data_IF_212987723382
#
_entry.id   IF_212987723382
#
_cell.length_a   1.000
_cell.length_b   1.000
_cell.length_c   1.000
_cell.angle_alpha   90.00
_cell.angle_beta   90.00
_cell.angle_gamma   90.00
#
_symmetry.space_group_name_H-M   'P 1'
#
loop_
_entity.id
_entity.type
_entity.pdbx_description
1 polymer ?
#
# COMPACT_ATOMS: atom_id res chain seq x y z
N UNK A 1 20.04 23.35 13.44
CA UNK A 1 20.66 22.38 13.96
C UNK A 1 19.55 20.94 13.83
N UNK A 2 19.72 20.16 13.02
CA UNK A 2 19.13 18.74 13.13
C UNK A 2 20.27 18.12 11.97
N UNK A 3 20.60 17.18 12.54
CA UNK A 3 21.87 16.17 12.28
C UNK A 3 21.60 14.64 12.85
N UNK A 4 20.92 14.03 12.01
CA UNK A 4 19.83 12.86 12.21
C UNK A 4 19.26 12.10 11.30
N UNK A 5 20.27 12.16 9.80
CA UNK A 5 20.07 10.81 9.20
C UNK A 5 22.08 10.32 9.10
N UNK A 6 21.80 9.01 9.94
CA UNK A 6 22.76 8.19 10.11
C UNK A 6 23.09 7.37 8.61
N UNK A 7 23.40 8.17 7.58
CA UNK A 7 23.93 7.11 6.32
C UNK A 7 25.38 6.54 7.41
N UNK A 8 24.96 5.23 7.20
CA UNK A 8 26.55 4.83 7.60
C UNK A 8 27.11 5.07 6.38
N UNK A 9 28.27 6.22 6.46
CA UNK A 9 29.56 5.90 5.59
C UNK A 9 30.08 4.89 5.28
N UNK A 10 29.16 4.39 3.91
CA UNK A 10 30.45 3.70 3.15
C UNK A 10 31.44 4.18 2.78
N UNK A 11 32.37 3.88 3.70
CA UNK A 11 33.66 4.11 3.44
C UNK A 11 34.29 4.79 1.82
N UNK A 12 34.30 5.36 1.49
CA UNK A 12 35.22 5.91 0.20
C UNK A 12 35.78 4.90 -0.50
N UNK A 13 35.65 3.87 -1.07
CA UNK A 13 36.63 3.34 -2.11
C UNK A 13 37.07 4.46 -3.01
N UNK A 14 38.24 5.56 -2.33
CA UNK A 14 39.28 6.29 -3.16
C UNK A 14 38.42 6.90 -4.86
N UNK A 15 37.06 6.88 -4.92
CA UNK A 15 36.55 8.16 -5.87
C UNK A 15 36.58 8.95 -6.21
N UNK A 16 37.75 10.16 -5.30
CA UNK A 16 38.19 11.41 -5.52
C UNK A 16 39.45 11.57 -6.39
N UNK A 17 39.70 10.03 -6.87
CA UNK A 17 41.09 10.09 -7.34
C UNK A 17 40.89 9.52 -8.50
N UNK A 18 40.21 8.62 -8.80
CA UNK A 18 39.45 7.98 -10.11
C UNK A 18 38.54 8.91 -10.82
N UNK A 19 37.58 10.31 -10.35
CA UNK A 19 36.83 11.01 -11.03
C UNK A 19 37.72 12.18 -11.82
N UNK A 20 39.39 12.50 -10.94
CA UNK A 20 40.66 12.93 -11.63
C UNK A 20 40.94 12.28 -12.24
N UNK A 21 41.33 11.42 -12.81
CA UNK A 21 41.35 10.26 -13.79
C UNK A 21 41.17 10.58 -15.10
N UNK A 22 39.55 11.05 -14.68
CA UNK A 22 38.52 10.47 -15.91
C UNK A 22 38.33 12.15 -16.54
N UNK A 23 38.18 13.11 -15.70
CA UNK A 23 38.78 14.28 -16.08
C UNK A 23 39.78 14.25 -16.49
N UNK A 24 40.90 14.21 -16.73
CA UNK A 24 41.95 13.82 -17.76
C UNK A 24 41.67 13.89 -19.24
N UNK A 25 40.98 12.90 -19.48
CA UNK A 25 40.65 11.75 -20.74
C UNK A 25 39.71 12.67 -21.26
N UNK A 26 38.22 13.48 -20.65
CA UNK A 26 37.39 14.18 -21.58
C UNK A 26 37.88 15.67 -21.49
N UNK A 27 38.07 16.10 -23.20
CA UNK A 27 37.99 17.27 -23.14
C UNK A 27 36.56 18.00 -22.50
N UNK A 28 36.58 18.48 -21.70
CA UNK A 28 35.20 19.17 -21.50
C UNK A 28 35.70 20.63 -22.12
N UNK A 29 34.89 21.10 -22.66
CA UNK A 29 34.91 23.03 -23.27
C UNK A 29 34.34 23.61 -22.03
N UNK A 30 35.13 24.66 -21.69
CA UNK A 30 34.25 25.52 -20.76
C UNK A 30 33.05 26.52 -20.74
N UNK A 31 32.65 26.12 -22.11
CA UNK A 31 31.37 26.60 -22.85
C UNK A 31 30.25 25.04 -22.43
N UNK A 32 30.72 23.94 -22.49
CA UNK A 32 29.77 23.01 -22.62
C UNK A 32 29.57 22.78 -21.07
N UNK A 33 30.26 23.06 -20.17
CA UNK A 33 29.76 23.25 -18.39
C UNK A 33 29.02 23.96 -17.92
N UNK A 34 29.25 25.20 -19.14
CA UNK A 34 28.57 26.31 -18.24
C UNK A 34 27.36 26.17 -18.95
N UNK A 35 27.07 25.31 -20.52
CA UNK A 35 25.85 24.99 -20.82
C UNK A 35 25.12 24.16 -19.97
N UNK A 36 26.07 23.03 -19.83
CA UNK A 36 25.09 21.54 -19.09
C UNK A 36 24.46 22.68 -17.40
N UNK A 37 25.35 23.66 -17.03
CA UNK A 37 24.89 24.15 -15.55
C UNK A 37 23.75 25.18 -15.48
N UNK A 38 23.40 25.80 -16.93
CA UNK A 38 22.12 26.59 -17.35
C UNK A 38 21.43 25.67 -17.65
N UNK A 39 21.26 24.38 -18.32
CA UNK A 39 20.74 23.37 -18.70
C UNK A 39 19.87 22.74 -17.48
N UNK A 40 20.57 21.93 -16.56
CA UNK A 40 19.91 21.55 -14.84
C UNK A 40 18.91 22.71 -13.97
N UNK A 41 19.62 23.91 -14.29
CA UNK A 41 18.82 24.84 -14.02
C UNK A 41 17.69 25.60 -14.14
N UNK A 42 17.52 24.98 -15.65
CA UNK A 42 15.95 25.22 -16.08
C UNK A 42 15.22 23.86 -15.69
N UNK A 43 15.97 22.91 -16.37
CA UNK A 43 14.99 21.54 -15.57
C UNK A 43 14.49 21.52 -14.03
N UNK A 44 15.44 21.99 -13.14
CA UNK A 44 14.87 21.99 -11.59
C UNK A 44 13.72 23.54 -11.77
N UNK A 45 14.09 24.64 -12.49
CA UNK A 45 12.93 24.80 -12.14
C UNK A 45 11.59 24.86 -12.66
N UNK A 46 11.58 24.11 -13.82
CA UNK A 46 10.58 22.96 -14.18
C UNK A 46 10.02 22.08 -13.58
N UNK A 47 11.02 21.59 -12.72
CA UNK A 47 10.30 20.43 -11.91
C UNK A 47 9.81 20.93 -10.96
N UNK A 48 10.24 22.43 -10.08
CA UNK A 48 10.04 22.80 -9.11
C UNK A 48 7.89 23.40 -8.97
N UNK A 49 7.89 23.72 -10.75
CA UNK A 49 6.37 24.03 -10.97
C UNK A 49 5.91 22.73 -10.79
N UNK A 50 6.31 22.14 -11.64
CA UNK A 50 5.58 20.57 -11.14
C UNK A 50 5.19 20.56 -10.33
N UNK A 51 5.90 19.99 -8.89
CA UNK A 51 5.76 19.60 -8.12
C UNK A 51 5.00 20.33 -7.49
N UNK A 52 4.63 21.43 -6.90
CA UNK A 52 4.21 23.07 -6.81
C UNK A 52 2.53 22.91 -7.16
N UNK A 53 2.58 22.37 -8.83
CA UNK A 53 1.06 21.94 -8.66
C UNK A 53 0.73 20.71 -8.59
N UNK A 54 1.05 19.91 -8.37
CA UNK A 54 1.09 18.11 -7.84
C UNK A 54 0.14 19.01 -6.42
N UNK A 55 1.18 19.23 -5.49
CA UNK A 55 1.11 19.70 -4.01
C UNK A 55 -0.85 20.37 -3.95
N UNK A 56 -0.94 20.88 -4.71
CA UNK A 56 -2.90 21.55 -5.03
C UNK A 56 -3.56 19.72 -5.16
N UNK A 57 -3.04 19.21 -5.90
CA UNK A 57 -3.95 17.60 -5.99
C UNK A 57 -3.56 16.61 -4.72
N UNK A 58 -3.15 16.87 -3.78
CA UNK A 58 -3.11 16.10 -2.72
C UNK A 58 -4.49 15.66 -2.17
N UNK A 59 -4.06 13.66 -2.09
CA UNK A 59 -5.83 12.95 -1.55
C UNK A 59 -5.96 13.14 -0.51
N UNK A 60 -7.20 14.28 -0.52
CA UNK A 60 -7.62 14.97 0.51
C UNK A 60 -8.19 13.74 1.45
N UNK A 61 -9.13 12.54 1.02
CA UNK A 61 -9.70 11.23 1.59
C UNK A 61 -8.87 10.76 2.06
N UNK A 62 -7.85 10.53 1.63
CA UNK A 62 -6.82 9.47 2.46
C UNK A 62 -6.00 10.01 3.74
N UNK A 63 -5.38 11.22 3.09
CA UNK A 63 -5.07 12.27 4.44
C UNK A 63 -6.34 12.16 5.70
N UNK A 64 -7.45 12.13 5.70
CA UNK A 64 -8.18 12.27 6.63
C UNK A 64 -8.50 10.86 6.80
N UNK A 65 -8.19 9.75 6.19
CA UNK A 65 -8.62 8.58 6.81
C UNK A 65 -7.07 8.01 7.32
N UNK A 66 -6.33 9.06 7.19
CA UNK A 66 -4.65 8.93 8.19
C UNK A 66 -4.63 9.14 9.29
N UNK A 67 -5.09 10.85 9.27
CA UNK A 67 -5.59 11.75 10.37
C UNK A 67 -6.51 11.04 11.12
N UNK A 68 -7.53 11.02 10.97
CA UNK A 68 -8.68 10.53 11.58
C UNK A 68 -8.34 9.02 12.89
N UNK A 69 -7.49 8.58 12.50
CA UNK A 69 -6.63 7.12 13.16
C UNK A 69 -5.59 7.54 14.31
N UNK A 70 -4.81 8.58 13.93
CA UNK A 70 -4.21 9.05 14.95
C UNK A 70 -4.69 10.07 16.04
N UNK A 71 -5.97 9.84 15.66
CA UNK A 71 -6.85 10.69 17.16
C UNK A 71 -7.79 9.86 17.57
N UNK A 72 -7.88 8.68 17.43
CA UNK A 72 -8.86 7.78 18.05
C UNK A 72 -7.79 6.89 19.06
N UNK A 73 -7.44 7.27 20.21
CA UNK A 73 -6.56 6.47 21.34
C UNK A 73 -6.52 5.16 20.96
N UNK A 74 -5.19 4.84 20.58
CA UNK A 74 -4.36 3.61 20.71
C UNK A 74 -5.39 2.67 21.29
N UNK A 75 -6.42 2.12 21.03
CA UNK A 75 -7.24 0.97 22.21
C UNK A 75 -5.87 0.38 22.30
N UNK A 76 -5.81 0.32 23.83
CA UNK A 76 -4.38 -0.69 24.67
C UNK A 76 -4.61 -2.11 24.25
N UNK A 77 -5.94 -2.78 23.38
CA UNK A 77 -6.40 -3.60 23.65
C UNK A 77 -6.09 -4.83 22.28
N UNK A 78 -6.00 -4.34 21.46
CA UNK A 78 -5.33 -5.27 19.88
C UNK A 78 -4.34 -5.54 20.12
N UNK A 79 -3.64 -6.59 19.95
CA UNK A 79 -2.52 -7.37 19.10
C UNK A 79 -2.39 -7.20 17.86
N UNK A 80 -2.37 -5.67 17.42
CA UNK A 80 -2.41 -5.35 16.00
C UNK A 80 -1.32 -5.54 15.17
N UNK A 81 0.17 -5.76 16.30
CA UNK A 81 1.17 -6.13 15.36
C UNK A 81 1.52 -7.46 15.14
N UNK A 82 0.76 -8.43 16.17
CA UNK A 82 1.20 -9.92 15.45
C UNK A 82 -0.13 -10.55 14.46
N UNK A 83 -0.96 -9.17 14.51
CA UNK A 83 -2.44 -9.25 13.21
C UNK A 83 -1.30 -9.08 11.70
N UNK A 84 -0.94 -7.83 11.70
CA UNK A 84 -0.27 -7.35 10.67
C UNK A 84 1.06 -7.90 9.85
N UNK A 85 2.06 -8.25 11.72
CA UNK A 85 2.88 -9.44 10.63
C UNK A 85 2.73 -10.55 10.11
N UNK A 86 1.34 -11.26 10.41
CA UNK A 86 0.87 -12.65 9.53
C UNK A 86 0.49 -11.99 8.79
N UNK A 87 -0.43 -10.67 8.63
CA UNK A 87 -0.56 -10.54 7.00
C UNK A 87 0.80 -10.05 5.93
N UNK A 88 1.68 -9.69 6.43
CA UNK A 88 2.86 -9.39 5.74
C UNK A 88 3.55 -10.52 5.59
N UNK A 89 3.81 -11.67 6.32
CA UNK A 89 4.74 -13.33 6.47
C UNK A 89 3.98 -13.55 4.89
N UNK A 90 2.58 -13.63 4.80
CA UNK A 90 1.68 -14.51 4.06
C UNK A 90 1.70 -14.10 2.70
N UNK A 91 1.58 -12.74 2.40
CA UNK A 91 1.80 -12.19 1.02
C UNK A 91 3.03 -10.63 1.19
N UNK A 92 4.26 -11.02 0.93
CA UNK A 92 5.07 -9.77 1.48
C UNK A 92 4.96 -8.84 0.46
N UNK A 93 4.56 -8.88 -0.57
CA UNK A 93 4.62 -8.29 -1.70
C UNK A 93 3.28 -7.79 -2.26
N UNK A 94 2.02 -7.89 -1.69
CA UNK A 94 0.60 -7.39 -2.22
C UNK A 94 0.02 -6.68 -0.84
N UNK A 95 0.04 -5.49 -0.83
CA UNK A 95 -0.30 -4.51 -0.10
C UNK A 95 -1.87 -4.22 -0.36
N UNK A 96 -2.31 -4.68 -1.41
CA UNK A 96 -3.55 -4.06 -2.01
C UNK A 96 -4.79 -4.86 -1.81
N UNK A 97 -3.77 -6.60 -2.15
CA UNK A 97 -5.34 -7.11 -1.78
C UNK A 97 -5.77 -7.52 -0.17
N UNK A 98 -4.61 -7.56 0.70
CA UNK A 98 -5.49 -7.10 2.39
C UNK A 98 -6.28 -5.96 2.53
N UNK A 99 -5.80 -5.00 2.09
CA UNK A 99 -6.45 -3.59 2.07
C UNK A 99 -7.92 -3.88 1.34
N UNK A 100 -8.00 -4.34 0.16
CA UNK A 100 -9.73 -5.07 0.02
C UNK A 100 -10.30 -5.60 0.60
N UNK A 101 -9.59 -6.70 1.31
CA UNK A 101 -10.23 -7.44 2.07
C UNK A 101 -10.86 -7.01 3.13
N UNK A 102 -9.92 -6.44 4.05
CA UNK A 102 -10.05 -5.65 5.17
C UNK A 102 -11.28 -4.42 4.58
N UNK A 103 -11.11 -3.74 3.85
CA UNK A 103 -12.46 -2.54 3.16
C UNK A 103 -13.82 -3.34 3.05
N UNK A 104 -13.53 -4.71 2.49
CA UNK A 104 -15.01 -5.15 2.08
C UNK A 104 -15.34 -6.06 3.46
N UNK A 105 -15.22 -6.24 4.48
CA UNK A 105 -15.08 -6.68 5.61
C UNK A 105 -16.07 -5.51 6.21
N UNK A 106 -15.40 -4.36 6.55
CA UNK A 106 -15.98 -3.27 6.96
C UNK A 106 -17.36 -2.60 6.37
N UNK A 107 -17.20 -2.90 5.13
CA UNK A 107 -18.89 -2.13 4.34
C UNK A 107 -19.87 -3.05 4.10
N UNK A 108 -19.30 -4.60 4.63
CA UNK A 108 -20.42 -5.75 5.16
C UNK A 108 -21.23 -5.45 6.57
N UNK A 109 -20.83 -4.39 7.23
CA UNK A 109 -21.36 -4.35 8.69
C UNK A 109 -22.74 -3.46 8.10
N UNK A 110 -23.52 -4.05 8.97
CA UNK A 110 -25.08 -3.22 8.23
C UNK A 110 -25.28 -2.29 9.55
N UNK A 111 -24.61 -1.93 10.50
CA UNK A 111 -24.75 -1.01 11.42
C UNK A 111 -24.07 0.04 11.37
N UNK A 112 -23.20 0.79 10.18
CA UNK A 112 -22.09 1.37 10.42
C UNK A 112 -23.03 2.14 9.42
N UNK A 113 -22.62 3.89 9.78
CA UNK A 113 -23.57 5.09 9.26
C UNK A 113 -23.22 4.92 7.66
N UNK A 114 -23.73 5.34 7.13
CA UNK A 114 -23.23 5.40 5.56
C UNK A 114 -22.62 6.62 5.20
N UNK A 115 -22.45 7.63 5.82
CA UNK A 115 -21.28 8.52 5.83
C UNK A 115 -19.82 8.29 6.17
N UNK A 116 -19.83 7.20 7.72
CA UNK A 116 -18.96 6.58 7.57
C UNK A 116 -18.17 5.63 6.50
N UNK A 117 -19.07 4.85 6.10
CA UNK A 117 -18.94 4.03 5.01
C UNK A 117 -18.46 4.96 3.67
N UNK A 118 -18.88 5.70 3.75
CA UNK A 118 -18.97 6.30 2.06
C UNK A 118 -17.21 7.43 2.22
N UNK A 119 -17.16 7.82 3.49
CA UNK A 119 -16.06 8.34 4.06
C UNK A 119 -14.21 7.32 4.16
N UNK A 120 -14.89 5.92 4.35
CA UNK A 120 -13.68 4.86 4.17
C UNK A 120 -13.61 4.47 3.02
N UNK A 121 -14.48 4.38 1.99
CA UNK A 121 -14.33 4.16 0.57
C UNK A 121 -13.41 4.91 0.13
N UNK A 122 -14.09 6.54 -0.17
CA UNK A 122 -13.07 7.81 -0.66
C UNK A 122 -11.90 8.29 -0.30
N UNK A 123 -11.37 7.37 0.51
CA UNK A 123 -10.05 7.12 1.01
C UNK A 123 -9.45 6.49 0.99
N UNK A 124 -10.00 5.32 0.36
CA UNK A 124 -9.66 4.18 0.04
C UNK A 124 -9.46 4.10 -1.79
N UNK A 125 -10.59 4.26 -2.28
CA UNK A 125 -10.21 5.14 -3.67
C UNK A 125 -9.12 5.84 -4.41
N UNK A 126 -8.78 7.11 -3.38
CA UNK A 126 -7.39 7.58 -3.33
C UNK A 126 -6.07 6.69 -3.05
N UNK A 127 -6.27 6.04 -1.69
CA UNK A 127 -5.16 4.95 -1.47
C UNK A 127 -4.22 4.37 -2.37
N UNK A 128 -5.46 3.39 -3.02
CA UNK A 128 -5.74 2.29 -4.34
C UNK A 128 -5.04 2.93 -5.05
N UNK A 129 -4.14 4.06 -5.64
CA UNK A 129 -3.52 4.88 -6.48
C UNK A 129 -2.25 4.64 -6.18
N UNK A 130 -1.68 5.25 -5.09
CA UNK A 130 -0.57 4.77 -4.64
C UNK A 130 -0.18 3.82 -4.26
N UNK A 131 -1.18 2.86 -3.35
CA UNK A 131 -0.86 1.51 -3.14
C UNK A 131 -0.37 0.73 -4.78
N UNK A 132 -0.99 0.90 -5.76
CA UNK A 132 -0.67 0.25 -6.99
C UNK A 132 0.74 0.49 -7.85
N UNK A 133 0.74 2.33 -7.50
CA UNK A 133 2.32 3.00 -7.72
C UNK A 133 3.24 2.08 -6.54
N UNK A 134 3.25 2.13 -5.51
CA UNK A 134 4.30 1.04 -4.73
C UNK A 134 4.67 -0.24 -4.97
N UNK A 135 3.03 -0.95 -5.18
CA UNK A 135 3.51 -2.26 -5.63
C UNK A 135 3.95 -2.70 -6.29
N UNK A 136 3.52 -1.76 -7.85
CA UNK A 136 4.28 -2.08 -9.25
C UNK A 136 5.88 -1.74 -9.10
N UNK A 137 6.24 -0.78 -8.43
CA UNK A 137 7.88 -0.42 -8.50
C UNK A 137 8.90 -1.14 -7.54
N UNK A 138 8.02 -1.60 -6.85
CA UNK A 138 8.47 -2.86 -5.95
C UNK A 138 9.00 -4.52 -6.03
N UNK A 139 7.68 -4.36 -6.29
CA UNK A 139 7.17 -5.78 -6.77
C UNK A 139 7.08 -6.47 -8.40
N UNK A 140 7.96 -6.38 -8.98
CA UNK A 140 8.26 -6.72 -10.40
C UNK A 140 8.17 -8.28 -10.71
N UNK A 141 7.61 -9.11 -9.74
CA UNK A 141 7.87 -10.66 -10.48
C UNK A 141 6.52 -10.94 -10.89
N UNK A 142 6.45 -11.68 -11.70
CA UNK A 142 5.36 -12.64 -12.32
C UNK A 142 4.29 -13.34 -11.79
N UNK A 143 4.67 -13.71 -10.50
CA UNK A 143 3.68 -14.47 -9.36
C UNK A 143 3.27 -12.86 -8.61
N UNK A 144 3.70 -11.94 -8.33
CA UNK A 144 3.34 -10.50 -7.60
C UNK A 144 1.87 -9.66 -8.19
N UNK A 145 2.16 -9.86 -9.70
CA UNK A 145 1.35 -9.18 -10.71
C UNK A 145 -0.36 -10.30 -10.93
N UNK A 146 -0.20 -11.45 -10.24
CA UNK A 146 -1.50 -11.84 -10.56
C UNK A 146 -2.27 -11.65 -9.01
N UNK A 147 -1.37 -11.41 -8.08
CA UNK A 147 -2.20 -11.06 -6.79
C UNK A 147 -2.82 -10.04 -6.85
N UNK A 148 -1.66 -9.00 -7.40
CA UNK A 148 -1.96 -7.36 -7.69
C UNK A 148 -3.72 -7.02 -8.56
N UNK A 149 -3.27 -7.90 -10.09
CA UNK A 149 -4.27 -8.12 -10.94
C UNK A 149 -5.64 -8.51 -10.13
N UNK A 150 -5.44 -9.37 -8.99
CA UNK A 150 -7.00 -10.11 -7.92
C UNK A 150 -7.45 -9.11 -7.57
N UNK A 151 -6.60 -7.97 -6.71
CA UNK A 151 -7.11 -7.32 -5.40
C UNK A 151 -7.48 -6.04 -6.71
N UNK A 152 -7.16 -5.19 -7.58
CA UNK A 152 -7.55 -4.59 -8.77
C UNK A 152 -8.85 -4.64 -9.21
N UNK A 153 -8.86 -6.23 -9.41
CA UNK A 153 -10.40 -6.76 -10.00
C UNK A 153 -11.66 -6.82 -9.35
N UNK A 154 -10.94 -7.01 -7.93
CA UNK A 154 -11.90 -7.31 -6.42
C UNK A 154 -12.09 -6.01 -6.45
N UNK A 155 -11.50 -5.13 -6.37
CA UNK A 155 -11.52 -3.18 -5.93
C UNK A 155 -12.67 -2.63 -6.38
N UNK A 156 -12.59 -3.19 -7.80
CA UNK A 156 -13.84 -2.52 -8.79
C UNK A 156 -15.25 -3.06 -8.47
N UNK A 157 -14.99 -4.16 -8.31
CA UNK A 157 -16.50 -4.69 -7.54
C UNK A 157 -17.22 -4.37 -6.17
N UNK A 158 -16.24 -4.36 -5.29
CA UNK A 158 -16.34 -3.79 -4.11
C UNK A 158 -16.69 -2.19 -3.72
N UNK A 159 -15.69 -1.38 -5.10
CA UNK A 159 -16.14 0.05 -4.71
C UNK A 159 -17.28 0.82 -5.84
N UNK A 160 -17.30 -0.14 -6.56
CA UNK A 160 -18.16 0.28 -7.78
C UNK A 160 -19.69 -0.96 -7.39
N UNK A 161 -20.11 -1.56 -7.36
CA UNK A 161 -20.65 -2.82 -7.20
C UNK A 161 -21.61 -3.08 -6.01
N UNK A 162 -20.84 -2.66 -4.89
CA UNK A 162 -20.99 -3.29 -3.30
C UNK A 162 -21.03 -4.92 -3.45
N UNK A 163 -19.97 -5.23 -4.14
CA UNK A 163 -20.19 -6.98 -3.80
C UNK A 163 -19.13 -7.73 -4.14
N UNK A 164 -18.92 -8.63 -3.39
CA UNK A 164 -17.63 -9.83 -3.54
C UNK A 164 -17.93 -11.09 -3.97
N UNK A 165 -17.23 -11.17 -5.38
CA UNK A 165 -16.94 -12.16 -5.96
C UNK A 165 -18.25 -12.70 -6.53
N UNK A 166 -19.32 -11.82 -7.06
CA UNK A 166 -20.76 -11.79 -7.06
C UNK A 166 -21.40 -11.67 -5.82
N UNK A 167 -21.46 -11.69 -4.77
CA UNK A 167 -22.00 -11.52 -4.09
C UNK A 167 -22.40 -10.55 -3.00
N UNK A 168 -23.76 -9.74 -2.68
CA UNK A 168 -24.16 -8.45 -2.50
C UNK A 168 -23.83 -8.33 -0.92
N UNK A 169 -22.76 -7.76 -0.66
CA UNK A 169 -22.42 -6.94 1.06
C UNK A 169 -23.66 -6.51 1.32
N UNK A 170 -24.38 -5.62 0.91
CA UNK A 170 -25.62 -5.04 1.81
C UNK A 170 -26.89 -5.55 2.25
N UNK A 171 -26.96 -6.98 1.46
CA UNK A 171 -28.54 -7.65 1.02
C UNK A 171 -28.88 -8.13 2.54
N UNK A 172 -28.13 -8.44 3.59
CA UNK A 172 -27.92 -9.16 4.64
C UNK A 172 -28.42 -8.49 6.07
N UNK A 173 -29.77 -8.40 5.83
CA UNK A 173 -30.40 -8.15 7.00
C UNK A 173 -32.18 -9.00 7.42
N UNK A 174 -32.31 -9.65 7.96
CA UNK A 174 -32.21 -9.74 9.68
C UNK A 174 -31.58 -10.77 10.49
N UNK A 175 -30.96 -11.98 9.95
CA UNK A 175 -31.04 -13.20 10.54
C UNK A 175 -29.28 -12.74 11.47
N UNK A 176 -28.60 -11.99 11.23
CA UNK A 176 -26.50 -11.65 11.09
C UNK A 176 -26.82 -10.44 11.56
N UNK A 177 -26.47 -10.81 13.09
CA UNK A 177 -26.56 -9.38 13.50
C UNK A 177 -25.28 -8.47 14.79
N UNK A 178 -24.59 -9.85 14.66
CA UNK A 178 -23.69 -9.47 15.34
C UNK A 178 -21.98 -9.78 14.95
N UNK A 179 -21.57 -9.02 14.95
CA UNK A 179 -20.01 -8.57 14.28
C UNK A 179 -19.57 -9.97 13.94
N UNK A 180 -19.47 -10.93 15.11
CA UNK A 180 -19.20 -12.30 15.22
C UNK A 180 -19.90 -13.37 13.62
N UNK A 181 -21.23 -13.25 13.47
CA UNK A 181 -22.04 -13.79 12.71
C UNK A 181 -21.66 -13.16 11.44
N UNK A 182 -21.35 -12.01 11.34
CA UNK A 182 -20.72 -11.58 10.06
C UNK A 182 -19.29 -12.39 9.94
N UNK A 183 -18.74 -12.49 10.47
CA UNK A 183 -17.02 -12.54 10.41
C UNK A 183 -17.49 -14.28 10.21
N UNK A 184 -17.82 -14.98 10.85
CA UNK A 184 -18.21 -16.29 10.58
C UNK A 184 -18.70 -16.35 9.24
N UNK A 185 -20.16 -15.74 8.62
CA UNK A 185 -20.26 -15.79 7.58
C UNK A 185 -19.67 -15.48 5.98
N UNK A 186 -18.58 -14.27 6.55
CA UNK A 186 -17.52 -14.08 5.56
C UNK A 186 -16.53 -15.14 5.03
N UNK A 187 -16.25 -16.19 6.28
CA UNK A 187 -15.17 -16.86 6.75
C UNK A 187 -15.68 -18.23 5.92
N UNK A 188 -17.23 -18.80 6.42
CA UNK A 188 -18.05 -19.91 5.43
C UNK A 188 -17.88 -19.67 3.98
N UNK A 189 -18.33 -18.16 3.23
CA UNK A 189 -18.50 -18.32 2.04
C UNK A 189 -17.02 -18.04 1.52
N UNK A 190 -16.30 -17.45 1.74
CA UNK A 190 -14.98 -17.93 1.03
C UNK A 190 -14.40 -19.20 1.40
N UNK A 191 -15.07 -20.13 2.29
CA UNK A 191 -14.75 -21.55 2.20
C UNK A 191 -15.15 -22.33 1.34
N UNK A 192 -16.41 -21.11 1.24
CA UNK A 192 -17.47 -22.39 -0.25
C UNK A 192 -17.03 -22.28 -1.55
N UNK A 193 -16.46 -20.77 -1.55
CA UNK A 193 -16.17 -20.04 -2.77
C UNK A 193 -14.34 -20.97 -3.66
N UNK A 194 -13.58 -21.80 -2.36
CA UNK A 194 -12.54 -22.33 -2.22
C UNK A 194 -12.75 -23.71 -2.82
N UNK A 195 -14.04 -24.32 -2.57
CA UNK A 195 -13.95 -25.62 -2.78
C UNK A 195 -14.62 -25.91 -4.03
N UNK A 196 -15.80 -24.44 -4.37
CA UNK A 196 -16.00 -24.45 -5.80
C UNK A 196 -14.85 -24.38 -6.95
N UNK A 197 -13.95 -23.38 -6.73
CA UNK A 197 -12.64 -23.71 -7.36
C UNK A 197 -11.82 -25.00 -7.55
N UNK A 198 -11.50 -25.79 -6.22
CA UNK A 198 -11.31 -26.82 -6.56
C UNK A 198 -12.12 -27.47 -7.31
N UNK A 199 -13.22 -27.96 -7.27
CA UNK A 199 -14.45 -29.05 -7.74
C UNK A 199 -14.02 -28.69 -9.47
N UNK A 200 -13.47 -27.44 -9.68
CA UNK A 200 -13.42 -27.32 -11.37
C UNK A 200 -12.36 -26.97 -11.76
N UNK A 201 -11.31 -27.59 -11.39
CA UNK A 201 -9.70 -27.61 -11.43
C UNK A 201 -9.39 -28.96 -11.82
N UNK A 202 -10.49 -29.62 -12.57
CA UNK A 202 -9.99 -30.85 -13.36
C UNK A 202 -10.20 -30.92 -14.82
N UNK A 203 -10.22 -29.20 -15.38
CA UNK A 203 -10.36 -28.88 -16.74
C UNK A 203 -9.43 -27.47 -16.82
N UNK A 204 -8.03 -27.78 -16.45
CA UNK A 204 -7.03 -26.46 -16.52
C UNK A 204 -7.50 -25.60 -15.56
N UNK A 205 -6.32 -24.85 -15.07
CA UNK A 205 -6.59 -23.47 -14.45
C UNK A 205 -6.99 -22.12 -15.05
N UNK A 206 -8.35 -21.44 -15.22
CA UNK A 206 -8.25 -20.45 -16.02
C UNK A 206 -7.94 -19.11 -15.16
N UNK A 207 -7.12 -17.93 -15.68
CA UNK A 207 -6.99 -16.95 -14.88
C UNK A 207 -8.32 -16.45 -14.08
N UNK A 208 -9.33 -16.72 -14.23
CA UNK A 208 -10.60 -16.76 -13.82
C UNK A 208 -10.51 -17.33 -12.46
N UNK A 209 -10.27 -18.68 -12.08
CA UNK A 209 -9.74 -19.62 -11.06
C UNK A 209 -9.53 -18.72 -10.15
N UNK A 210 -7.89 -18.59 -10.72
CA UNK A 210 -6.76 -18.08 -9.77
C UNK A 210 -7.50 -16.73 -9.07
N UNK A 211 -7.95 -16.00 -9.91
CA UNK A 211 -8.58 -14.48 -9.48
C UNK A 211 -9.30 -14.97 -7.99
N UNK A 212 -10.35 -16.10 -8.03
CA UNK A 212 -11.51 -16.35 -7.51
C UNK A 212 -10.48 -17.07 -6.30
N UNK A 213 -9.63 -18.02 -6.26
CA UNK A 213 -9.05 -18.41 -5.22
C UNK A 213 -8.10 -17.33 -4.32
N UNK A 214 -7.48 -16.54 -5.23
CA UNK A 214 -6.76 -15.79 -4.54
C UNK A 214 -7.28 -14.97 -3.89
N UNK A 215 -8.66 -14.14 -4.11
CA UNK A 215 -9.81 -13.38 -3.67
C UNK A 215 -10.59 -14.31 -2.24
N UNK A 216 -10.75 -15.23 -2.32
CA UNK A 216 -11.23 -16.26 -1.20
C UNK A 216 -10.83 -16.26 -0.52
N UNK A 217 -8.97 -17.02 -0.66
CA UNK A 217 -7.93 -17.37 0.53
C UNK A 217 -7.75 -16.53 1.17
N UNK A 218 -8.07 -14.68 0.89
CA UNK A 218 -7.15 -13.52 1.69
C UNK A 218 -8.57 -13.60 2.12
N UNK A 219 -9.80 -13.21 1.95
CA UNK A 219 -10.89 -13.17 2.70
C UNK A 219 -11.19 -14.52 4.20
N UNK A 220 -10.55 -15.81 3.38
CA UNK A 220 -10.34 -16.64 4.69
C UNK A 220 -9.46 -16.51 5.84
N UNK A 221 -8.55 -16.26 4.99
CA UNK A 221 -7.01 -15.99 6.08
C UNK A 221 -7.61 -14.81 6.91
N UNK A 222 -7.85 -13.81 6.80
CA UNK A 222 -7.48 -12.29 7.51
C UNK A 222 -9.15 -12.84 8.32
N UNK A 223 -9.97 -13.19 7.67
CA UNK A 223 -11.34 -13.16 8.99
C UNK A 223 -10.78 -14.47 9.83
N UNK A 224 -10.13 -15.25 9.40
CA UNK A 224 -9.79 -16.72 10.51
C UNK A 224 -8.99 -15.85 11.18
N UNK A 225 -8.02 -14.79 11.32
CA UNK A 225 -7.26 -14.16 12.09
C UNK A 225 -7.87 -13.18 13.05
N UNK A 226 -8.98 -12.16 12.18
CA UNK A 226 -9.73 -11.49 13.34
C UNK A 226 -10.50 -12.16 13.79
N UNK A 227 -11.39 -13.30 13.93
CA UNK A 227 -11.69 -14.35 14.58
C UNK A 227 -11.09 -14.76 16.00
N UNK A 228 -9.90 -15.13 15.51
CA UNK A 228 -8.81 -15.65 16.58
C UNK A 228 -8.36 -14.56 17.41
N UNK A 229 -7.93 -13.51 17.10
CA UNK A 229 -7.29 -12.45 17.84
C UNK A 229 -8.40 -11.93 18.33
N UNK A 230 -9.58 -12.08 18.47
CA UNK A 230 -10.93 -11.91 19.20
C UNK A 230 -10.93 -13.09 19.95
N UNK A 231 -10.56 -14.22 20.96
CA UNK A 231 -10.87 -15.50 21.21
C UNK A 231 -11.50 -15.79 22.34
N UNK A 232 -11.54 -14.68 22.93
CA UNK A 232 -12.80 -14.51 24.07
C UNK A 232 -13.78 -12.95 24.07
N UNK A 233 -14.13 -12.69 23.79
CA UNK A 233 -15.05 -11.81 23.45
C UNK A 233 -15.74 -11.35 22.49
N UNK A 234 -15.56 -11.59 21.08
CA UNK A 234 -15.99 -11.48 19.62
C UNK A 234 -17.56 -11.44 19.83
N UNK A 235 -18.46 -12.23 20.89
CA UNK A 235 -19.76 -12.09 20.45
C UNK A 235 -20.40 -11.07 21.28
N UNK A 236 -19.61 -9.86 22.16
CA UNK A 236 -19.81 -8.99 22.69
C UNK A 236 -19.01 -7.53 21.97
N UNK A 237 -18.37 -8.00 21.00
CA UNK A 237 -17.63 -7.16 20.19
C UNK A 237 -19.01 -6.37 19.40
N UNK A 238 -19.41 -5.19 19.44
CA UNK A 238 -20.29 -4.33 18.54
C UNK A 238 -19.89 -4.08 16.87
N UNK A 239 -21.03 -3.97 16.64
CA UNK A 239 -20.15 -3.96 14.59
C UNK A 239 -19.34 -2.83 14.54
N UNK A 240 -19.85 -1.46 15.30
CA UNK A 240 -19.02 0.02 15.62
C UNK A 240 -17.74 -0.67 15.81
N UNK A 241 -17.20 -1.10 17.25
CA UNK A 241 -15.99 -1.62 17.70
C UNK A 241 -15.17 -2.27 16.64
N UNK A 242 -16.21 -3.46 15.73
CA UNK A 242 -15.37 -4.05 14.81
C UNK A 242 -15.07 -3.27 13.30
N UNK A 243 -15.73 -2.44 13.06
CA UNK A 243 -15.18 -0.72 12.04
C UNK A 243 -14.40 -0.31 12.55
N UNK A 244 -13.72 0.19 13.77
CA UNK A 244 -12.85 1.33 14.02
C UNK A 244 -11.80 -0.29 13.99
N UNK A 245 -11.82 -1.28 14.20
CA UNK A 245 -10.59 -2.63 14.44
C UNK A 245 -10.13 -2.58 12.65
N UNK A 246 -11.12 -2.46 12.05
CA UNK A 246 -10.98 -3.02 10.58
C UNK A 246 -10.26 -1.96 10.19
N UNK A 247 -11.28 -0.40 10.15
CA UNK A 247 -10.37 0.89 9.92
C UNK A 247 -9.07 0.96 10.35
N UNK A 248 -8.51 0.64 11.60
CA UNK A 248 -7.00 0.45 12.29
C UNK A 248 -6.04 0.07 11.04
N UNK A 249 -6.98 -1.27 10.98
CA UNK A 249 -5.80 -2.13 10.27
C UNK A 249 -5.35 -1.75 8.62
N UNK A 250 -6.31 -1.05 8.45
CA UNK A 250 -6.09 -0.66 7.17
C UNK A 250 -5.28 0.51 6.88
N UNK A 251 -5.34 1.26 7.93
CA UNK A 251 -4.45 2.44 8.36
C UNK A 251 -3.42 2.26 8.49
N UNK A 252 -3.32 1.40 9.59
CA UNK A 252 -1.68 0.66 9.65
C UNK A 252 -0.98 -0.05 8.07
N UNK A 253 -1.69 -0.55 7.70
CA UNK A 253 -1.53 -0.92 6.61
C UNK A 253 -0.62 -0.32 5.22
N UNK A 254 -1.74 0.98 5.30
CA UNK A 254 -1.68 2.09 4.19
C UNK A 254 -0.29 3.06 4.55
N UNK A 255 -0.07 3.32 6.40
CA UNK A 255 1.34 3.64 6.78
C UNK A 255 2.25 3.01 6.65
N UNK A 256 2.00 1.56 6.64
CA UNK A 256 3.47 0.42 6.01
C UNK A 256 3.70 0.62 4.91
N UNK A 257 2.77 0.59 3.55
CA UNK A 257 3.01 0.66 2.59
C UNK A 257 3.26 2.11 2.13
N UNK A 258 2.98 3.24 2.37
CA UNK A 258 3.60 4.61 1.85
C UNK A 258 4.54 4.74 2.48
N UNK A 259 5.27 4.31 3.29
CA UNK A 259 6.96 4.65 4.07
C UNK A 259 7.47 3.86 2.67
N UNK A 260 6.91 3.30 1.60
CA UNK A 260 7.93 2.87 0.69
C UNK A 260 8.07 4.46 -0.59
N UNK A 261 7.24 5.11 -0.24
CA UNK A 261 6.69 6.47 -1.55
C UNK A 261 8.42 7.15 -1.66
N UNK A 262 9.43 7.14 -1.15
CA UNK A 262 10.50 7.90 -1.20
C UNK A 262 11.56 6.82 -1.90
N UNK A 263 11.45 6.09 -1.33
CA UNK A 263 12.38 4.90 -2.69
C UNK A 263 11.38 4.64 -4.17
N UNK A 264 10.27 4.85 -3.98
CA UNK A 264 9.52 4.38 -5.04
C UNK A 264 9.91 5.54 -5.85
N UNK A 265 9.70 7.07 -5.51
CA UNK A 265 10.05 8.16 -6.48
C UNK A 265 11.48 8.14 -6.56
N UNK A 266 12.85 7.89 -5.82
CA UNK A 266 13.91 7.82 -6.65
C UNK A 266 13.83 6.52 -7.57
N UNK A 267 13.15 5.54 -7.48
CA UNK A 267 13.54 4.77 -8.43
C UNK A 267 12.73 5.26 -9.52
N UNK A 268 12.07 5.78 -9.83
CA UNK A 268 11.60 6.51 -10.92
C UNK A 268 12.64 7.65 -11.48
N UNK A 269 13.22 8.47 -11.08
CA UNK A 269 14.13 9.26 -10.98
C UNK A 269 15.31 8.43 -11.73
N UNK A 270 15.56 7.40 -11.00
CA UNK A 270 17.08 6.75 -12.07
C UNK A 270 16.98 5.76 -12.82
N UNK A 271 15.32 5.55 -13.54
CA UNK A 271 15.27 4.60 -14.77
C UNK A 271 16.19 4.94 -15.73
N UNK A 272 16.93 3.59 -15.88
CA UNK A 272 17.63 3.33 -17.34
C UNK A 272 17.57 3.74 -18.19
N UNK A 273 16.21 3.07 -19.19
CA UNK A 273 15.49 3.61 -20.04
C UNK A 273 16.00 5.00 -20.79
N UNK A 274 16.76 5.25 -21.39
CA UNK A 274 16.61 6.77 -21.68
C UNK A 274 15.36 7.18 -22.66
N UNK A 275 14.94 6.07 -23.34
CA UNK A 275 13.54 6.79 -23.93
C UNK A 275 12.11 7.30 -22.80
N UNK A 276 12.24 6.41 -21.63
CA UNK A 276 11.42 6.43 -20.79
C UNK A 276 11.68 7.46 -19.80
N UNK A 277 12.67 7.71 -19.61
CA UNK A 277 13.31 8.89 -18.55
C UNK A 277 12.68 10.26 -18.48
N UNK A 278 12.43 10.76 -19.55
CA UNK A 278 11.91 11.90 -19.02
C UNK A 278 10.45 11.89 -18.32
N UNK A 279 9.29 10.92 -19.13
CA UNK A 279 8.22 10.16 -18.33
C UNK A 279 8.34 10.30 -17.01
N UNK A 280 9.36 9.00 -16.72
CA UNK A 280 9.42 8.34 -15.59
C UNK A 280 9.62 9.76 -14.81
N UNK A 281 10.83 11.25 -14.71
CA UNK A 281 11.23 11.73 -13.75
C UNK A 281 9.64 12.36 -13.60
N UNK A 282 9.20 13.29 -14.65
CA UNK A 282 7.86 14.23 -14.40
C UNK A 282 7.08 12.90 -13.93
N UNK A 283 6.66 11.69 -13.67
CA UNK A 283 5.68 11.02 -12.95
C UNK A 283 5.88 10.99 -11.20
N UNK A 284 8.14 10.98 -11.19
CA UNK A 284 8.27 10.83 -9.96
C UNK A 284 8.00 12.47 -9.44
N UNK A 285 8.18 13.37 -9.61
CA UNK A 285 7.91 15.30 -9.62
C UNK A 285 5.89 15.37 -9.30
N UNK A 286 5.66 14.62 -10.44
CA UNK A 286 4.23 14.69 -10.16
C UNK A 286 3.89 13.76 -8.46
N UNK A 287 4.58 12.73 -8.31
CA UNK A 287 4.22 11.84 -7.13
C UNK A 287 4.65 12.39 -5.91
N UNK A 288 5.92 13.08 -6.10
CA UNK A 288 6.47 13.97 -4.67
C UNK A 288 5.38 14.94 -4.47
N UNK A 289 4.92 16.07 -5.42
CA UNK A 289 4.12 16.96 -4.83
C UNK A 289 2.75 16.52 -4.47
N UNK A 290 1.93 15.36 -4.55
CA UNK A 290 0.86 14.69 -4.28
C UNK A 290 1.19 13.97 -3.07
N UNK A 291 2.04 13.67 -2.58
CA UNK A 291 2.59 13.17 -1.71
C UNK A 291 3.21 13.58 -0.67
N UNK A 292 3.71 14.77 -0.56
CA UNK A 292 4.50 15.57 0.18
C UNK A 292 4.10 15.85 1.90
N UNK A 293 2.84 15.69 1.96
CA UNK A 293 2.12 15.86 3.16
C UNK A 293 2.20 14.66 3.57
N UNK A 294 1.94 13.54 3.57
CA UNK A 294 1.89 12.34 3.24
C UNK A 294 3.56 11.71 3.83
N UNK A 295 4.04 12.15 3.13
CA UNK A 295 5.46 11.81 3.47
C UNK A 295 6.16 12.47 4.75
N UNK A 296 5.75 13.34 4.50
CA UNK A 296 6.10 14.49 6.12
C UNK A 296 5.21 13.98 6.93
N UNK A 297 4.09 13.33 7.15
CA UNK A 297 3.41 13.19 8.34
C UNK A 297 3.71 11.42 8.97
N UNK A 298 4.60 10.74 7.96
CA UNK A 298 4.45 9.42 8.16
C UNK A 298 6.18 9.58 9.19
N UNK A 299 7.04 10.46 8.32
CA UNK A 299 8.16 10.56 9.00
C UNK A 299 8.83 11.34 10.32
N UNK A 300 7.42 12.18 10.16
CA UNK A 300 7.25 13.08 12.12
C UNK A 300 6.47 11.86 12.93
N UNK A 301 5.85 11.18 12.84
CA UNK A 301 5.61 9.90 13.51
C UNK A 301 6.05 9.02 14.03
N UNK A 302 6.67 8.12 15.35
CA UNK A 302 7.30 7.31 15.89
C UNK A 302 6.63 6.16 15.05
N UNK A 303 6.74 5.28 14.35
CA UNK A 303 6.43 4.40 13.58
C UNK A 303 6.28 3.61 14.53
N UNK A 304 5.34 2.38 14.85
CA UNK A 304 5.07 1.31 15.50
C UNK A 304 6.27 0.78 15.37
N UNK A 305 7.28 0.11 16.41
CA UNK A 305 8.59 -0.96 16.39
C UNK A 305 7.83 -2.14 15.40
N UNK A 306 7.84 -1.98 14.26
CA UNK A 306 7.62 -3.45 13.83
C UNK A 306 9.17 -3.87 14.09
N UNK A 307 9.26 -4.92 14.25
CA UNK A 307 10.72 -5.45 14.22
C UNK A 307 11.58 -5.17 13.04
N UNK A 308 12.57 -4.25 12.93
CA UNK A 308 12.75 -4.36 11.17
C UNK A 308 13.69 -4.98 11.40
N UNK A 309 14.07 -6.53 12.04
CA UNK A 309 13.85 -7.53 10.87
C UNK A 309 12.73 -8.27 10.39
N UNK A 310 11.46 -7.66 10.56
CA UNK A 310 10.14 -8.22 9.67
C UNK A 310 9.95 -7.09 8.51
N UNK A 311 10.79 -6.20 9.01
CA UNK A 311 10.67 -5.18 7.51
C UNK A 311 11.47 -4.95 6.71
N UNK A 312 12.88 -5.56 6.88
CA UNK A 312 14.19 -5.66 5.75
C UNK A 312 13.76 -6.93 4.89
N UNK A 313 12.85 -6.73 3.91
CA UNK A 313 13.32 -7.93 2.71
C UNK A 313 13.39 -6.94 1.62
N UNK A 314 14.08 -5.71 1.92
CA UNK A 314 14.46 -4.67 0.56
C UNK A 314 15.73 -3.44 0.79
N UNK A 315 16.49 -4.23 1.67
CA UNK A 315 18.15 -4.07 2.25
C UNK A 315 19.05 -4.71 1.43
N UNK A 316 18.91 -6.23 1.72
CA UNK A 316 20.08 -7.19 1.32
C UNK A 316 20.11 -7.69 -0.06
N UNK A 317 19.76 -7.31 -1.33
CA UNK A 317 20.60 -7.75 -2.62
C UNK A 317 20.63 -6.50 -3.60
N UNK A 318 21.03 -6.12 -3.55
CA UNK A 318 22.43 -5.40 -4.61
C UNK A 318 23.65 -5.20 -4.09
N UNK A 319 24.61 -5.76 -3.86
CA UNK A 319 25.81 -5.94 -3.73
C UNK A 319 26.27 -7.43 -3.80
N UNK A 320 26.59 -7.57 -5.17
CA UNK A 320 27.56 -8.26 -5.91
C UNK A 320 27.33 -8.14 -7.35
#
# INVERSE_FOLDING_TARGET
MFDAFGIVLIKEPEQHETNKILSHYVLQLQEDAELAERTLKRISYSFERIIKKAEKQQPYNLMKLLEGYKGFGRAEKFDSHHVLSLLLEESPNCWSLPLVTLTTMAISLPNITKDRVDCLLSGMSEAMVYVTIVEASLNATDDHVIFQKAAQTLWLEVEIYQKWLGNKLRKLVPLVNTAEQILLWLRGTAKNMLTRVESRDTKGQNDSSKFWSISASSMYRITEMILHSNHSNIDKVSQEELFEQLSSMIADILVACLTNLPQVIAMKCHSSEIEKREVSVYAAAQLLGETMQIINTIQDSELPSLNPDNLLFIVDKLGA
#
